data_IF_075145413801
#
_entry.id   IF_075145413801
#
_cell.length_a   1.000
_cell.length_b   1.000
_cell.length_c   1.000
_cell.angle_alpha   90.00
_cell.angle_beta   90.00
_cell.angle_gamma   90.00
#
_symmetry.space_group_name_H-M   'P 1'
#
loop_
_entity.id
_entity.type
_entity.pdbx_description
1 polymer ?
#
# COMPACT_ATOMS: atom_id res chain seq x y z
N UNK A 1 -8.00 -6.55 5.14
CA UNK A 1 -8.75 -6.07 4.24
C UNK A 1 -9.94 -6.32 3.49
N UNK A 2 -10.85 -7.32 4.54
CA UNK A 2 -12.07 -7.59 4.41
C UNK A 2 -13.56 -6.68 4.40
N UNK A 3 -13.39 -4.93 4.58
CA UNK A 3 -14.27 -4.63 4.53
C UNK A 3 -14.30 -4.13 3.24
N UNK A 4 -13.14 -3.41 2.44
CA UNK A 4 -13.20 -3.71 1.05
C UNK A 4 -14.27 -4.00 0.19
N UNK A 5 -13.35 -5.11 0.31
CA UNK A 5 -13.97 -6.61 -0.67
C UNK A 5 -15.49 -6.57 -0.41
N UNK A 6 -15.99 -6.71 0.88
CA UNK A 6 -17.45 -6.35 1.04
C UNK A 6 -18.33 -5.37 0.52
N UNK A 7 -17.82 -4.65 0.35
CA UNK A 7 -18.06 -3.15 -0.34
C UNK A 7 -18.27 -2.97 -2.00
N UNK A 8 -17.00 -3.90 -2.66
CA UNK A 8 -16.79 -4.14 -3.60
C UNK A 8 -17.81 -5.02 -4.35
N UNK A 9 -18.11 -6.08 -3.58
CA UNK A 9 -19.13 -7.63 -3.36
C UNK A 9 -20.67 -6.76 -3.48
N UNK A 10 -20.60 -6.15 -3.02
CA UNK A 10 -21.95 -5.63 -2.25
C UNK A 10 -22.88 -5.27 -3.24
N UNK A 11 -24.56 -5.41 -2.94
CA UNK A 11 -25.58 -5.69 -3.44
C UNK A 11 -25.61 -4.10 -5.31
N UNK A 12 -25.75 -4.52 -6.44
CA UNK A 12 -25.48 -3.51 -7.83
C UNK A 12 -26.36 -2.92 -7.58
N UNK A 13 -27.66 -2.79 -6.55
CA UNK A 13 -28.37 -2.25 -5.93
C UNK A 13 -28.16 -0.64 -5.47
N UNK A 14 -26.58 -0.97 -4.77
CA UNK A 14 -26.16 0.28 -4.31
C UNK A 14 -24.99 0.87 -4.38
N UNK A 15 -25.02 1.22 -5.57
CA UNK A 15 -23.79 1.62 -6.43
C UNK A 15 -22.67 2.89 -5.38
N UNK A 16 -23.31 3.54 -3.91
CA UNK A 16 -22.42 4.02 -3.46
C UNK A 16 -21.42 2.89 -2.36
N UNK A 17 -22.10 1.95 -2.22
CA UNK A 17 -21.28 1.11 -1.61
C UNK A 17 -19.84 0.55 -2.30
N UNK A 18 -20.53 0.33 -3.69
CA UNK A 18 -19.30 -0.02 -5.06
C UNK A 18 -18.48 1.19 -4.97
N UNK A 19 -18.91 2.66 -4.39
CA UNK A 19 -18.48 3.70 -5.00
C UNK A 19 -17.24 3.43 -3.72
N UNK A 20 -17.42 3.55 -2.80
CA UNK A 20 -16.85 3.83 -1.47
C UNK A 20 -15.77 3.02 -1.73
N UNK A 21 -15.88 0.99 -1.67
CA UNK A 21 -15.13 0.36 -2.25
C UNK A 21 -13.95 0.54 -2.93
N UNK A 22 -14.23 1.68 -4.09
CA UNK A 22 -13.20 2.11 -4.61
C UNK A 22 -11.94 2.75 -4.17
N UNK A 23 -12.89 3.73 -3.45
CA UNK A 23 -11.72 5.02 -3.05
C UNK A 23 -11.27 4.79 -1.57
N UNK A 24 -11.92 3.52 -1.08
CA UNK A 24 -11.30 3.28 0.60
C UNK A 24 -9.80 2.66 0.35
N UNK A 25 -8.81 3.44 1.12
CA UNK A 25 -7.93 3.48 0.96
C UNK A 25 -7.27 2.86 2.62
N UNK A 26 -7.18 1.36 3.05
CA UNK A 26 -6.83 1.01 4.73
C UNK A 26 -5.24 0.87 4.51
N UNK A 27 -4.86 1.65 5.71
CA UNK A 27 -3.37 1.26 5.79
C UNK A 27 -3.24 0.63 7.24
N UNK A 28 -2.79 -0.76 6.97
CA UNK A 28 -2.32 -1.27 8.46
C UNK A 28 -0.87 -1.32 8.29
N UNK A 29 -0.18 -1.87 8.76
CA UNK A 29 1.11 -1.81 9.25
C UNK A 29 1.72 -2.22 8.49
N UNK A 30 1.24 -3.50 7.44
CA UNK A 30 2.25 -3.96 6.39
C UNK A 30 2.14 -2.51 5.19
N UNK A 31 1.61 -2.22 5.06
CA UNK A 31 1.07 -1.00 4.23
C UNK A 31 2.50 0.40 4.03
N UNK A 32 2.25 0.29 5.62
CA UNK A 32 2.94 1.40 5.94
C UNK A 32 4.15 1.19 6.41
N UNK A 33 4.43 0.11 7.06
CA UNK A 33 5.95 -0.30 6.74
C UNK A 33 6.62 -0.77 5.66
N UNK A 34 6.04 -0.97 4.89
CA UNK A 34 6.94 -1.05 3.36
C UNK A 34 6.86 0.25 2.53
N UNK A 35 5.74 1.76 2.75
CA UNK A 35 6.54 3.00 2.45
C UNK A 35 7.12 3.20 3.39
N UNK A 36 7.63 3.18 4.46
CA UNK A 36 8.40 3.17 5.40
C UNK A 36 9.84 2.94 4.74
N UNK A 37 9.94 1.75 4.87
CA UNK A 37 11.18 0.67 4.60
C UNK A 37 11.62 1.26 2.92
N UNK A 38 11.12 1.04 2.24
CA UNK A 38 11.17 1.46 0.56
C UNK A 38 11.99 2.64 0.88
N UNK A 39 11.79 3.90 1.62
CA UNK A 39 12.39 5.20 1.57
C UNK A 39 11.19 6.07 1.30
N UNK A 40 10.29 6.01 0.25
CA UNK A 40 8.90 6.26 -0.04
C UNK A 40 8.32 7.67 1.13
N UNK A 41 8.65 7.37 2.26
CA UNK A 41 8.12 8.34 2.89
C UNK A 41 9.02 9.67 3.21
N UNK A 42 10.19 8.83 3.39
CA UNK A 42 11.71 9.96 3.57
C UNK A 42 11.72 10.56 1.98
N UNK A 43 11.79 10.15 1.09
CA UNK A 43 12.23 10.61 -0.10
C UNK A 43 11.06 12.15 -0.30
N UNK A 44 9.58 11.86 0.52
CA UNK A 44 8.53 12.85 0.30
C UNK A 44 8.13 13.52 1.35
N UNK A 45 9.41 13.62 2.19
CA UNK A 45 9.24 13.95 3.36
C UNK A 45 8.08 13.98 4.22
N UNK A 46 7.75 12.59 4.19
CA UNK A 46 6.59 12.62 4.93
C UNK A 46 6.66 11.03 6.14
N UNK A 47 7.79 11.47 6.22
CA UNK A 47 8.32 10.44 7.98
C UNK A 47 7.00 10.36 9.14
N UNK A 48 6.52 9.48 9.25
CA UNK A 48 5.73 9.57 10.37
C UNK A 48 5.57 8.22 11.01
N UNK A 49 4.90 8.38 12.44
CA UNK A 49 4.79 6.79 13.22
C UNK A 49 3.29 6.06 12.78
N UNK A 50 3.52 4.73 12.45
CA UNK A 50 2.02 4.25 11.73
C UNK A 50 1.29 4.63 13.12
N UNK A 51 -0.24 5.28 12.56
CA UNK A 51 -1.04 5.62 13.19
C UNK A 51 -1.88 7.07 12.08
N UNK A 52 -3.01 7.63 13.05
CA UNK A 52 -3.85 8.55 12.32
C UNK A 52 -3.07 9.30 11.24
N UNK A 53 -1.22 9.80 11.52
CA UNK A 53 -0.70 10.43 10.55
C UNK A 53 -0.63 9.43 9.50
N UNK A 54 -0.86 8.68 8.99
CA UNK A 54 -1.41 7.53 7.82
C UNK A 54 -2.24 8.21 6.64
N UNK A 55 -3.10 8.97 7.61
CA UNK A 55 -4.26 9.44 7.11
C UNK A 55 -4.38 11.06 6.84
N UNK A 56 -3.12 11.82 7.87
CA UNK A 56 -3.08 13.62 7.08
C UNK A 56 -2.71 14.12 6.24
N UNK A 57 -2.59 15.17 6.08
CA UNK A 57 -2.31 15.69 4.54
C UNK A 57 -0.92 14.80 4.66
N UNK A 58 -0.40 14.38 3.30
CA UNK A 58 1.47 13.97 3.19
C UNK A 58 1.53 12.38 3.82
N UNK A 59 0.50 12.29 4.46
CA UNK A 59 0.35 10.71 4.94
C UNK A 59 0.44 9.53 4.06
N UNK A 60 0.17 8.34 4.71
CA UNK A 60 0.45 7.07 3.53
C UNK A 60 -0.74 7.11 2.44
N UNK A 61 -1.77 7.34 3.19
CA UNK A 61 -3.56 7.27 2.31
C UNK A 61 -2.89 8.32 0.71
N UNK A 62 -2.70 9.31 1.58
CA UNK A 62 -2.88 10.54 0.20
C UNK A 62 -1.58 9.80 -0.84
N UNK A 63 -0.42 9.66 -0.34
CA UNK A 63 0.63 9.43 -1.18
C UNK A 63 0.03 7.62 -2.33
N UNK A 64 -0.48 6.84 -1.69
CA UNK A 64 -1.03 5.88 -1.99
C UNK A 64 -2.58 6.53 -3.54
N UNK A 65 -2.93 7.48 -2.80
CA UNK A 65 -3.83 7.91 -3.89
C UNK A 65 -2.98 8.74 -5.04
N UNK A 66 -2.12 9.29 -4.81
CA UNK A 66 -1.55 10.10 -5.85
C UNK A 66 -0.58 9.33 -6.59
N UNK A 67 -0.34 8.01 -6.47
CA UNK A 67 0.53 7.05 -6.83
C UNK A 67 -0.54 6.30 -8.40
N UNK A 68 -2.17 6.15 -7.39
CA UNK A 68 -3.19 5.76 -8.46
C UNK A 68 -3.26 6.53 -9.46
N UNK A 69 -3.33 7.77 -9.12
CA UNK A 69 -3.46 8.88 -10.23
C UNK A 69 -2.48 8.66 -11.31
N UNK A 70 -1.70 8.28 -11.22
CA UNK A 70 -0.42 7.80 -11.98
C UNK A 70 -0.81 6.56 -12.84
N UNK A 71 -1.50 5.83 -12.66
CA UNK A 71 -1.68 4.78 -13.29
C UNK A 71 -3.25 4.43 -13.58
N UNK A 72 -3.67 3.97 -14.82
CA UNK A 72 -4.55 3.56 -15.67
C UNK A 72 -4.92 2.28 -14.99
N UNK A 73 -5.54 2.20 -13.90
CA UNK A 73 -6.39 0.47 -13.77
C UNK A 73 -6.94 0.09 -15.01
N UNK A 74 -7.36 0.65 -15.88
CA UNK A 74 -7.97 -0.13 -17.29
C UNK A 74 -7.34 -0.98 -17.78
N UNK A 75 -5.99 -0.83 -17.54
CA UNK A 75 -4.99 -1.52 -18.24
C UNK A 75 -4.97 -2.70 -17.77
N UNK A 76 -4.87 -2.96 -16.61
CA UNK A 76 -4.89 -4.60 -16.04
C UNK A 76 -6.35 -4.97 -16.41
N UNK A 77 -7.55 -4.69 -15.96
CA UNK A 77 -8.81 -5.03 -16.11
C UNK A 77 -9.69 -3.41 -16.55
N UNK A 78 -10.61 -3.95 -18.18
CA UNK A 78 -11.53 -2.64 -18.55
C UNK A 78 -12.74 -2.23 -17.07
N UNK A 79 -13.26 -3.18 -16.57
CA UNK A 79 -14.45 -3.09 -15.89
C UNK A 79 -13.46 -2.28 -14.14
N UNK A 80 -12.06 -1.95 -14.32
CA UNK A 80 -11.91 -0.77 -13.40
C UNK A 80 -12.25 0.57 -13.89
N UNK A 81 -12.41 1.73 -12.38
CA UNK A 81 -11.90 3.01 -12.80
C UNK A 81 -10.71 2.98 -13.48
N UNK A 82 -10.38 4.32 -13.39
CA UNK A 82 -9.11 4.78 -14.21
C UNK A 82 -8.25 5.24 -13.27
N UNK A 83 -8.97 5.51 -12.22
CA UNK A 83 -7.76 5.69 -11.20
C UNK A 83 -8.46 4.98 -9.97
N UNK A 84 -7.78 3.76 -9.37
CA UNK A 84 -8.25 3.46 -8.06
C UNK A 84 -6.82 2.91 -7.12
N UNK A 85 -7.62 3.49 -6.00
CA UNK A 85 -6.43 3.60 -5.07
C UNK A 85 -6.15 2.54 -4.18
N UNK A 86 -7.63 1.63 -4.19
CA UNK A 86 -7.69 0.24 -3.74
C UNK A 86 -6.83 -0.90 -4.32
N UNK A 87 -6.74 -0.29 -5.75
CA UNK A 87 -5.69 -1.16 -6.18
C UNK A 87 -5.07 -1.32 -5.95
N UNK A 88 -3.75 -0.07 -6.04
CA UNK A 88 -2.54 0.29 -5.32
C UNK A 88 -2.04 -0.40 -3.73
N UNK A 89 -3.42 -0.08 -3.03
CA UNK A 89 -3.13 -0.22 -1.74
C UNK A 89 -2.80 -1.80 -1.57
N UNK A 90 -4.38 -2.52 -1.92
CA UNK A 90 -4.45 -4.18 -2.28
C UNK A 90 -2.76 -4.63 -2.63
N UNK A 91 -2.33 -3.99 -3.82
CA UNK A 91 -1.10 -5.17 -4.59
C UNK A 91 0.20 -4.69 -3.50
N UNK A 92 0.50 -3.81 -2.95
CA UNK A 92 1.22 -3.17 -1.88
C UNK A 92 0.89 -4.25 -0.74
N UNK A 93 0.07 -4.35 -0.17
CA UNK A 93 -0.72 -5.75 0.77
C UNK A 93 -0.57 -6.91 0.22
N UNK A 94 -0.74 -7.11 -0.55
CA UNK A 94 -0.26 -8.75 -1.12
C UNK A 94 1.38 -9.11 -1.51
N UNK A 95 2.00 -7.70 -1.67
CA UNK A 95 3.33 -7.92 -1.39
C UNK A 95 3.99 -8.11 -0.67
N UNK A 96 3.53 -7.64 0.59
CA UNK A 96 4.02 -8.02 2.50
C UNK A 96 3.28 -9.09 2.76
N UNK A 97 1.97 -9.24 2.92
CA UNK A 97 1.14 -9.80 3.55
C UNK A 97 1.49 -11.96 3.42
N UNK A 98 1.22 -11.95 4.71
CA UNK A 98 1.77 -14.00 5.05
C UNK A 98 0.97 -15.12 4.24
N UNK A 99 -0.18 -14.33 4.22
CA UNK A 99 -0.70 -15.41 3.14
C UNK A 99 -0.90 -15.34 1.69
N UNK A 100 0.08 -14.18 1.07
CA UNK A 100 0.03 -13.93 -0.59
C UNK A 100 1.38 -13.88 -0.94
N UNK A 101 2.23 -12.92 -1.13
CA UNK A 101 3.98 -13.36 -1.36
C UNK A 101 4.84 -13.27 -0.49
N UNK A 102 4.54 -12.67 0.80
CA UNK A 102 5.07 -12.59 1.84
C UNK A 102 6.84 -12.19 1.40
N UNK A 103 6.90 -10.93 0.39
CA UNK A 103 7.67 -10.78 -0.01
C UNK A 103 8.61 -9.51 1.08
N UNK A 104 7.74 -8.55 1.34
CA UNK A 104 8.48 -7.51 2.37
C UNK A 104 7.78 -7.35 3.99
N UNK A 105 7.40 -8.29 4.52
CA UNK A 105 6.36 -8.65 5.29
C UNK A 105 7.09 -7.88 6.94
N UNK A 106 6.53 -6.45 7.19
CA UNK A 106 6.91 -6.27 8.11
C UNK A 106 7.50 -7.04 9.16
N UNK A 107 6.85 -8.03 9.93
CA UNK A 107 6.64 -8.70 10.88
C UNK A 107 7.25 -9.69 11.01
N UNK A 108 8.03 -9.84 9.70
CA UNK A 108 9.06 -11.12 9.58
C UNK A 108 10.49 -9.98 9.06
N UNK A 109 10.69 -9.32 9.18
CA UNK A 109 12.02 -8.47 8.89
C UNK A 109 13.29 -8.78 9.90
N UNK A 110 14.36 -8.75 9.45
CA UNK A 110 15.23 -8.32 10.65
C UNK A 110 15.86 -7.39 9.82
N UNK A 111 15.91 -6.07 10.53
CA UNK A 111 16.55 -5.11 10.43
C UNK A 111 17.80 -5.29 10.43
N UNK A 112 18.84 -6.23 10.62
CA UNK A 112 20.20 -6.32 11.53
C UNK A 112 21.12 -7.39 9.92
N UNK A 113 20.33 -7.47 9.61
CA UNK A 113 20.64 -7.83 8.00
C UNK A 113 20.56 -7.16 6.61
N UNK A 114 21.10 -7.27 5.68
CA UNK A 114 20.89 -6.56 4.64
C UNK A 114 19.52 -7.79 3.66
N UNK A 115 18.89 -6.70 3.30
CA UNK A 115 17.50 -7.78 2.74
C UNK A 115 18.10 -8.63 0.72
N UNK A 116 18.19 -9.83 0.83
CA UNK A 116 18.67 -10.80 -0.29
C UNK A 116 17.52 -10.64 -1.07
N UNK A 117 16.40 -10.25 -1.26
CA UNK A 117 15.92 -10.22 -2.23
C UNK A 117 16.39 -9.74 -3.63
N UNK A 118 17.11 -10.09 -4.27
CA UNK A 118 17.48 -9.65 -5.61
C UNK A 118 16.84 -9.27 -6.57
N UNK A 119 15.19 -10.09 -6.92
CA UNK A 119 14.14 -9.97 -7.82
C UNK A 119 12.91 -8.92 -7.34
N UNK A 120 13.43 -8.30 -5.87
CA UNK A 120 12.51 -7.36 -5.85
C UNK A 120 12.35 -6.33 -6.88
N UNK A 121 11.39 -5.76 -6.94
CA UNK A 121 11.04 -4.53 -8.01
C UNK A 121 11.55 -3.31 -7.52
N UNK A 122 11.44 -2.91 -6.25
CA UNK A 122 12.07 -1.76 -5.21
C UNK A 122 13.09 -2.09 -4.69
N UNK A 123 13.85 -3.12 -5.35
CA UNK A 123 15.53 -3.52 -4.83
C UNK A 123 16.32 -2.46 -4.90
N UNK A 124 16.18 -1.88 -6.19
CA UNK A 124 17.14 -0.93 -6.46
C UNK A 124 17.05 0.89 -5.99
N UNK A 125 15.68 0.69 -5.80
CA UNK A 125 15.49 1.86 -4.34
C UNK A 125 15.35 1.73 -3.15
N UNK A 126 16.69 1.62 -2.93
CA UNK A 126 16.63 1.35 -1.32
C UNK A 126 17.78 2.81 -0.22
N UNK A 127 16.86 2.92 0.41
CA UNK A 127 16.93 3.99 2.05
C UNK A 127 17.49 2.73 2.81
N UNK A 128 16.45 1.39 2.71
CA UNK A 128 17.01 0.41 3.65
C UNK A 128 16.24 0.88 4.78
N UNK A 129 15.53 1.71 5.06
CA UNK A 129 15.14 2.38 6.26
C UNK A 129 14.65 1.16 7.31
N UNK A 130 15.62 1.33 8.38
CA UNK A 130 15.23 0.72 9.89
C UNK A 130 13.98 0.59 10.26
N UNK A 131 12.80 -0.38 10.28
CA UNK A 131 11.76 -0.17 11.13
C UNK A 131 11.61 0.30 12.38
N UNK A 132 13.27 -0.42 13.19
CA UNK A 132 12.99 0.21 14.36
C UNK A 132 14.29 0.92 14.54
N UNK A 133 14.67 1.62 15.46
CA UNK A 133 15.72 2.61 15.40
C UNK A 133 16.81 1.03 16.42
N UNK A 134 18.00 1.57 16.20
CA UNK A 134 19.26 0.57 16.52
C UNK A 134 18.99 0.37 18.06
#
# INVERSE_FOLDING_TARGET
MALAELLLSGDAKRPAWIEAGTVMIAIDTLVHNFLHRTGILRDLAAEHAYGSRCYAPNGCAPIIERIANKIDARRFNPAYPAVFPRFVQHAIWRFCAQTSFNRCNGNRIDDRAACEQLDCPVFTRRARVPMKPA
#
